data_IF_195832506788
#
_entry.id   IF_195832506788
#
_cell.length_a   1.000
_cell.length_b   1.000
_cell.length_c   1.000
_cell.angle_alpha   90.00
_cell.angle_beta   90.00
_cell.angle_gamma   90.00
#
_symmetry.space_group_name_H-M   'P 1'
#
loop_
_entity.id
_entity.type
_entity.pdbx_description
1 polymer ?
#
# COMPACT_ATOMS: atom_id res chain seq x y z
N UNK A 1 -22.40 -12.70 41.80
CA UNK A 1 -21.09 -13.51 41.27
C UNK A 1 -21.20 -14.74 41.28
N UNK A 2 -21.24 -15.46 42.49
CA UNK A 2 -21.12 -17.38 42.29
C UNK A 2 -22.05 -18.09 41.70
N UNK A 3 -23.42 -17.42 41.69
CA UNK A 3 -24.10 -17.93 40.82
C UNK A 3 -24.06 -17.77 39.36
N UNK A 4 -23.39 -17.31 38.54
CA UNK A 4 -22.82 -16.66 37.57
C UNK A 4 -21.87 -17.58 37.04
N UNK A 5 -20.97 -17.73 37.79
CA UNK A 5 -19.66 -18.63 37.44
C UNK A 5 -20.32 -20.01 37.54
N UNK A 6 -21.30 -20.21 38.38
CA UNK A 6 -21.63 -22.11 38.57
C UNK A 6 -22.34 -21.75 36.90
N UNK A 7 -23.35 -21.09 36.33
CA UNK A 7 -23.86 -20.88 35.24
C UNK A 7 -22.90 -21.22 33.94
N UNK A 8 -21.87 -20.55 34.36
CA UNK A 8 -20.22 -20.70 33.09
C UNK A 8 -20.39 -21.44 33.30
N UNK A 9 -19.86 -22.00 34.35
CA UNK A 9 -19.17 -23.67 34.23
C UNK A 9 -20.02 -24.62 33.69
N UNK A 10 -20.97 -24.84 34.35
CA UNK A 10 -22.33 -25.72 33.62
C UNK A 10 -22.50 -25.56 32.06
N UNK A 11 -22.28 -24.49 31.28
CA UNK A 11 -22.85 -23.93 29.96
C UNK A 11 -21.51 -24.40 29.62
N UNK A 12 -19.92 -24.54 29.92
CA UNK A 12 -18.96 -24.93 29.05
C UNK A 12 -18.75 -26.36 29.30
N UNK A 13 -19.39 -27.02 30.52
CA UNK A 13 -19.41 -28.33 30.10
C UNK A 13 -20.04 -29.23 29.67
N UNK A 14 -21.25 -28.67 28.98
CA UNK A 14 -22.06 -29.12 28.28
C UNK A 14 -21.74 -28.76 26.49
N UNK A 15 -20.71 -27.95 26.28
CA UNK A 15 -20.49 -27.56 24.87
C UNK A 15 -18.73 -28.72 25.11
N UNK A 16 -18.38 -28.50 26.12
CA UNK A 16 -17.29 -29.97 25.75
C UNK A 16 -17.85 -31.11 25.85
N UNK A 17 -19.01 -31.62 26.35
CA UNK A 17 -19.47 -33.08 26.67
C UNK A 17 -20.34 -33.17 25.31
N UNK A 18 -20.21 -31.74 24.24
CA UNK A 18 -21.61 -32.24 23.22
C UNK A 18 -20.07 -32.41 22.00
N UNK A 19 -20.16 -33.11 21.14
CA UNK A 19 -18.88 -33.81 20.13
C UNK A 19 -19.59 -32.63 18.83
N UNK A 20 -20.93 -32.15 18.13
CA UNK A 20 -21.51 -31.25 17.95
C UNK A 20 -20.97 -30.06 17.97
N UNK A 21 -21.55 -29.49 19.33
CA UNK A 21 -21.21 -28.01 19.67
C UNK A 21 -19.79 -27.85 19.71
N UNK A 22 -18.51 -28.85 20.27
CA UNK A 22 -17.71 -28.92 20.25
C UNK A 22 -16.64 -28.29 18.65
N UNK A 23 -17.30 -29.39 17.71
CA UNK A 23 -16.98 -29.43 16.41
C UNK A 23 -17.53 -28.21 15.72
N UNK A 24 -18.33 -27.30 16.15
CA UNK A 24 -18.57 -25.94 15.64
C UNK A 24 -18.07 -24.61 16.42
N UNK A 25 -17.98 -24.70 18.05
CA UNK A 25 -17.11 -23.66 18.71
C UNK A 25 -15.39 -23.91 18.20
N UNK A 26 -15.03 -24.90 18.15
CA UNK A 26 -13.66 -25.01 17.81
C UNK A 26 -13.21 -25.07 16.20
N UNK A 27 -14.16 -25.82 15.65
CA UNK A 27 -13.79 -25.81 14.22
C UNK A 27 -14.33 -24.61 13.55
N UNK A 28 -15.08 -23.99 13.51
CA UNK A 28 -15.69 -22.68 13.32
C UNK A 28 -14.65 -22.14 12.56
N UNK A 29 -14.12 -21.52 14.27
CA UNK A 29 -12.69 -20.32 14.32
C UNK A 29 -11.40 -20.87 13.29
N UNK A 30 -11.20 -22.42 13.36
CA UNK A 30 -10.07 -22.51 12.89
C UNK A 30 -10.22 -22.72 11.24
N UNK A 31 -11.57 -23.02 10.79
CA UNK A 31 -11.95 -23.00 9.48
C UNK A 31 -11.93 -22.10 8.85
N UNK A 32 -12.41 -20.48 9.82
CA UNK A 32 -12.21 -19.27 9.49
C UNK A 32 -11.07 -18.85 9.21
N UNK A 33 -10.26 -19.33 10.10
CA UNK A 33 -8.60 -18.63 10.26
C UNK A 33 -7.87 -19.15 8.94
N UNK A 34 -8.81 -20.35 8.97
CA UNK A 34 -7.52 -20.96 7.43
C UNK A 34 -7.90 -20.10 6.29
N UNK A 35 -9.55 -20.24 6.42
CA UNK A 35 -10.17 -19.59 4.81
C UNK A 35 -9.72 -17.97 4.68
N UNK A 36 -9.95 -17.55 5.86
CA UNK A 36 -8.98 -15.93 5.28
C UNK A 36 -8.00 -16.10 5.60
N UNK A 37 -7.31 -16.80 5.83
CA UNK A 37 -5.80 -17.09 5.68
C UNK A 37 -5.42 -16.79 4.38
N UNK A 38 -6.05 -18.48 3.91
CA UNK A 38 -5.60 -18.23 2.51
C UNK A 38 -6.35 -17.27 1.54
N UNK A 39 -7.08 -16.60 1.40
CA UNK A 39 -8.18 -15.04 0.65
C UNK A 39 -7.06 -14.43 0.86
N UNK A 40 -6.69 -13.88 1.94
CA UNK A 40 -5.99 -12.52 2.12
C UNK A 40 -4.36 -12.54 1.94
N UNK A 41 -4.18 -14.31 1.82
CA UNK A 41 -2.79 -14.16 1.45
C UNK A 41 -2.33 -13.60 0.10
N UNK A 42 -3.48 -13.87 -1.27
CA UNK A 42 -3.27 -13.35 -2.27
C UNK A 42 -3.75 -12.07 -2.66
N UNK A 43 -4.60 -11.37 -1.39
CA UNK A 43 -5.14 -10.05 -1.54
C UNK A 43 -3.84 -8.90 -1.40
N UNK A 44 -2.15 -9.30 -1.88
CA UNK A 44 -1.68 -8.21 -1.58
C UNK A 44 -1.66 -7.53 -3.11
N UNK A 45 -1.99 -6.77 -3.04
CA UNK A 45 -1.85 -5.95 -4.63
C UNK A 45 -0.12 -5.18 -4.47
N UNK A 46 -0.28 -6.57 -6.01
CA UNK A 46 1.76 -6.18 -5.86
C UNK A 46 1.55 -5.52 -7.52
N UNK A 47 2.73 -5.08 -7.98
CA UNK A 47 3.24 -4.47 -9.76
C UNK A 47 1.61 -3.60 -9.88
N UNK A 48 1.69 -2.27 -8.93
CA UNK A 48 1.16 -1.54 -9.35
C UNK A 48 1.14 -0.42 -9.93
N UNK A 49 0.89 -0.04 -11.69
CA UNK A 49 1.27 0.21 -12.54
C UNK A 49 1.32 1.73 -12.29
N UNK A 50 2.70 2.44 -12.52
CA UNK A 50 2.77 4.03 -12.10
C UNK A 50 3.96 4.43 -13.54
N UNK A 51 3.74 5.37 -13.64
CA UNK A 51 4.60 6.70 -14.29
C UNK A 51 4.89 7.54 -13.83
N UNK A 52 6.10 7.43 -13.77
CA UNK A 52 6.89 9.07 -13.02
C UNK A 52 7.08 9.97 -14.39
N UNK A 53 6.75 11.36 -13.91
CA UNK A 53 7.81 12.40 -14.49
C UNK A 53 8.75 13.12 -14.06
N UNK A 54 9.60 12.98 -14.29
CA UNK A 54 11.21 13.58 -13.50
C UNK A 54 11.47 14.83 -14.42
N UNK A 55 10.87 16.42 -14.03
CA UNK A 55 11.60 17.87 -14.28
C UNK A 55 12.60 18.23 -13.98
N UNK A 56 13.20 17.56 -12.81
CA UNK A 56 14.16 18.09 -12.16
C UNK A 56 15.41 17.36 -13.20
N UNK A 57 15.85 16.03 -13.60
CA UNK A 57 16.46 15.30 -14.38
C UNK A 57 18.17 15.46 -13.34
N UNK A 58 17.67 15.06 -12.03
CA UNK A 58 19.34 15.40 -10.90
C UNK A 58 19.14 13.72 -10.58
N UNK A 59 21.01 13.90 -10.12
CA UNK A 59 21.17 12.75 -9.25
C UNK A 59 20.02 12.69 -8.24
N UNK A 60 19.73 13.19 -7.88
CA UNK A 60 18.42 13.12 -6.56
C UNK A 60 17.27 12.56 -6.92
N UNK A 61 17.02 13.16 -8.06
CA UNK A 61 15.33 12.32 -8.29
C UNK A 61 16.48 10.78 -9.14
N UNK A 62 16.78 10.74 -9.92
CA UNK A 62 16.99 9.51 -9.96
C UNK A 62 17.19 8.35 -9.01
N UNK A 63 18.07 8.93 -7.40
CA UNK A 63 17.76 7.86 -6.61
C UNK A 63 15.88 7.60 -5.66
N UNK A 64 15.45 8.75 -6.18
CA UNK A 64 13.81 8.49 -5.67
C UNK A 64 12.92 7.51 -7.17
N UNK A 65 13.63 7.38 -8.25
CA UNK A 65 13.60 6.85 -8.95
C UNK A 65 14.01 5.49 -8.99
N UNK A 66 15.08 5.13 -8.27
CA UNK A 66 15.06 3.82 -8.64
C UNK A 66 14.81 3.24 -6.82
N UNK A 67 14.40 4.05 -6.07
CA UNK A 67 13.48 3.39 -5.19
C UNK A 67 11.91 3.20 -5.02
N UNK A 68 11.41 3.48 -6.35
CA UNK A 68 10.14 3.13 -6.72
C UNK A 68 10.57 1.74 -7.41
N UNK A 69 11.19 1.58 -8.22
CA UNK A 69 11.51 0.59 -9.07
C UNK A 69 11.96 -0.32 -7.95
N UNK A 70 12.70 -0.61 -6.76
CA UNK A 70 13.18 -1.38 -6.04
C UNK A 70 11.49 -1.56 -5.18
N UNK A 71 10.79 -1.26 -5.30
CA UNK A 71 9.26 -1.40 -4.55
C UNK A 71 8.44 -2.34 -5.09
N UNK A 72 8.75 -3.63 -4.38
CA UNK A 72 7.48 -4.95 -4.69
C UNK A 72 6.02 -4.45 -4.72
N UNK A 73 5.91 -3.48 -4.27
CA UNK A 73 3.82 -3.42 -4.64
C UNK A 73 3.70 -2.29 -5.88
N UNK A 74 5.01 -1.65 -6.57
CA UNK A 74 4.74 -0.80 -7.48
C UNK A 74 5.54 -1.44 -9.27
N UNK A 75 5.42 -0.68 -9.88
CA UNK A 75 5.85 -1.54 -11.14
C UNK A 75 5.98 -0.13 -12.36
N UNK A 76 7.09 1.01 -11.79
CA UNK A 76 7.25 1.31 -13.23
C UNK A 76 7.33 1.35 -14.74
N UNK A 77 6.18 1.56 -15.17
CA UNK A 77 5.71 1.24 -15.95
C UNK A 77 6.42 2.38 -17.28
N UNK A 78 6.53 3.64 -17.10
CA UNK A 78 7.11 4.72 -18.12
C UNK A 78 7.69 5.75 -16.97
N UNK A 79 8.98 6.23 -17.67
CA UNK A 79 9.46 7.75 -17.22
C UNK A 79 9.80 8.36 -18.03
N UNK A 80 8.82 9.60 -17.93
CA UNK A 80 9.17 11.04 -18.55
C UNK A 80 9.89 12.09 -18.05
N UNK A 81 10.42 12.82 -19.63
CA UNK A 81 10.88 13.94 -18.88
C UNK A 81 10.47 15.62 -19.13
N UNK A 82 9.11 15.17 -19.32
CA UNK A 82 8.06 16.64 -19.33
C UNK A 82 6.88 16.20 -19.09
N UNK A 83 5.97 17.01 -18.46
CA UNK A 83 4.49 16.99 -17.83
C UNK A 83 3.91 17.56 -19.75
N UNK A 84 3.62 16.48 -20.36
CA UNK A 84 2.61 16.41 -21.76
C UNK A 84 1.76 16.55 -21.14
N UNK A 85 0.85 16.28 -22.16
CA UNK A 85 -0.84 16.03 -21.84
C UNK A 85 -0.77 14.18 -21.79
N UNK A 86 -0.05 14.14 -20.44
CA UNK A 86 -0.35 12.43 -20.54
C UNK A 86 -1.95 11.85 -20.04
N UNK A 87 -2.84 12.43 -19.63
CA UNK A 87 -4.28 11.98 -19.74
C UNK A 87 -4.67 12.12 -21.19
N UNK A 88 -3.97 12.48 -21.99
CA UNK A 88 -4.91 12.55 -23.73
C UNK A 88 -3.86 11.62 -24.62
N UNK A 89 -2.53 11.25 -23.77
CA UNK A 89 -1.41 10.09 -24.65
C UNK A 89 -2.03 8.52 -23.93
N UNK A 90 -2.01 8.65 -22.97
CA UNK A 90 -2.25 7.21 -22.83
C UNK A 90 -3.95 7.10 -22.25
N UNK A 91 -4.58 5.57 -22.42
CA UNK A 91 -5.61 5.46 -21.86
C UNK A 91 -5.49 5.50 -20.04
N UNK A 92 -6.74 6.47 -19.73
CA UNK A 92 -6.87 6.24 -17.96
C UNK A 92 -6.29 5.16 -17.36
N UNK A 93 -6.44 4.07 -18.02
CA UNK A 93 -6.99 2.10 -17.29
C UNK A 93 -5.69 1.81 -17.67
N UNK A 94 -4.37 2.54 -17.77
CA UNK A 94 -2.92 1.81 -18.07
C UNK A 94 -1.94 1.98 -16.79
N UNK A 95 -2.73 3.23 -15.83
CA UNK A 95 -1.68 3.04 -14.71
C UNK A 95 -2.78 3.32 -13.55
N UNK A 96 -2.38 3.33 -12.36
CA UNK A 96 -2.90 3.44 -11.06
C UNK A 96 -2.37 4.38 -10.78
N UNK A 97 -1.46 5.16 -11.38
CA UNK A 97 -0.56 6.62 -10.26
C UNK A 97 0.19 7.37 -10.99
N UNK A 98 0.22 8.61 -11.20
CA UNK A 98 1.61 9.24 -11.54
C UNK A 98 2.03 10.15 -10.55
N UNK A 99 3.25 10.22 -10.83
CA UNK A 99 3.82 10.87 -9.79
C UNK A 99 4.90 11.81 -10.83
N UNK A 100 4.59 13.39 -10.10
CA UNK A 100 5.46 14.43 -11.02
C UNK A 100 6.58 14.79 -9.85
N UNK A 101 7.80 14.49 -10.49
CA UNK A 101 8.99 15.38 -9.46
C UNK A 101 9.28 16.75 -10.31
N UNK A 102 8.86 18.01 -9.59
CA UNK A 102 9.20 18.80 -9.55
C UNK A 102 10.33 19.30 -9.61
N UNK A 103 10.24 20.60 -10.95
CA UNK A 103 11.67 20.89 -10.93
C UNK A 103 12.53 21.93 -10.13
N UNK A 104 13.59 21.74 -9.75
CA UNK A 104 14.51 22.43 -8.72
C UNK A 104 14.31 21.32 -7.54
N UNK A 105 13.93 20.07 -7.60
CA UNK A 105 13.27 19.04 -6.52
C UNK A 105 14.92 18.83 -5.81
N UNK A 106 15.64 18.53 -6.44
CA UNK A 106 17.20 18.47 -6.00
C UNK A 106 17.76 19.97 -4.84
N UNK A 107 17.76 21.00 -5.40
CA UNK A 107 17.94 21.94 -4.83
C UNK A 107 17.39 22.44 -3.68
N UNK A 108 16.32 22.42 -3.77
CA UNK A 108 15.19 22.44 -2.79
C UNK A 108 15.75 21.64 -1.14
N UNK A 109 15.83 20.43 -1.76
CA UNK A 109 16.09 19.06 -0.84
C UNK A 109 17.81 20.25 0.04
N UNK A 110 18.14 20.33 -0.86
CA UNK A 110 20.14 20.79 -0.82
C UNK A 110 19.81 21.96 0.29
N UNK A 111 18.67 22.76 -0.02
CA UNK A 111 18.28 23.82 1.13
C UNK A 111 17.43 23.90 1.66
N UNK A 112 17.50 22.85 2.17
CA UNK A 112 16.49 21.98 3.18
C UNK A 112 14.99 22.57 3.62
N UNK A 113 14.71 22.68 2.26
CA UNK A 113 13.37 22.89 1.73
C UNK A 113 12.89 21.45 1.17
N UNK A 114 10.90 21.60 1.56
CA UNK A 114 10.21 20.57 1.03
C UNK A 114 9.58 20.99 -0.19
N UNK A 115 10.11 19.80 -1.19
CA UNK A 115 9.92 19.83 -2.32
C UNK A 115 8.33 19.52 -2.47
N UNK A 116 7.23 19.87 -3.12
CA UNK A 116 5.87 19.34 -3.60
C UNK A 116 5.96 18.08 -4.49
N UNK A 117 6.38 17.00 -4.23
CA UNK A 117 6.21 15.68 -5.34
C UNK A 117 4.43 15.71 -5.60
N UNK A 118 3.55 15.88 -6.43
CA UNK A 118 2.81 15.34 -6.88
C UNK A 118 2.13 14.34 -6.94
N UNK A 119 1.21 13.55 -6.86
CA UNK A 119 0.94 12.50 -6.86
C UNK A 119 -0.79 11.66 -7.08
N UNK A 120 -0.79 12.25 -8.20
CA UNK A 120 -2.31 11.88 -9.47
C UNK A 120 -2.89 10.30 -9.02
N UNK A 121 -3.48 10.16 -8.09
CA UNK A 121 -4.29 8.92 -8.35
C UNK A 121 -5.30 8.35 -8.98
N UNK A 122 -5.26 7.00 -10.04
CA UNK A 122 -6.58 6.65 -10.48
C UNK A 122 -7.86 6.02 -9.62
N UNK A 123 -8.54 6.73 -9.37
CA UNK A 123 -9.58 6.16 -8.48
C UNK A 123 -10.63 5.14 -8.91
N UNK A 124 -10.64 4.84 -10.20
CA UNK A 124 -11.01 4.07 -10.86
C UNK A 124 -11.27 2.56 -9.98
N UNK A 125 -10.22 2.20 -9.56
CA UNK A 125 -10.04 1.44 -8.30
C UNK A 125 -9.17 1.71 -7.25
N UNK A 126 -10.58 2.02 -6.08
CA UNK A 126 -10.15 2.72 -4.61
C UNK A 126 -9.20 1.36 -3.77
N UNK A 127 -8.86 0.16 -4.01
CA UNK A 127 -8.19 -0.54 -3.27
C UNK A 127 -6.66 -0.44 -3.82
N UNK A 128 -6.40 -0.33 -5.14
CA UNK A 128 -5.30 0.55 -6.13
C UNK A 128 -4.62 1.89 -5.75
N UNK A 129 -5.47 2.79 -5.72
CA UNK A 129 -5.32 3.65 -5.27
C UNK A 129 -4.69 3.95 -3.64
N UNK A 130 -5.29 3.39 -2.60
CA UNK A 130 -4.98 3.33 -1.46
C UNK A 130 -3.68 2.58 -1.38
N UNK A 131 -3.28 1.48 -1.77
CA UNK A 131 -1.83 0.48 -1.80
C UNK A 131 -1.09 1.76 -2.58
N UNK A 132 -0.90 2.34 -3.86
CA UNK A 132 -0.43 3.21 -4.14
C UNK A 132 0.02 4.17 -3.13
N UNK A 133 -0.98 5.07 -2.72
CA UNK A 133 -0.49 6.08 -1.74
C UNK A 133 0.15 6.01 -0.82
N UNK A 134 -0.32 4.44 -0.20
CA UNK A 134 0.44 3.94 1.25
C UNK A 134 2.20 3.71 0.81
N UNK A 135 2.23 3.21 -0.42
CA UNK A 135 3.31 2.53 -0.77
C UNK A 135 4.85 4.19 -1.81
N UNK A 136 4.02 4.84 -1.74
CA UNK A 136 4.37 6.35 -2.65
C UNK A 136 4.61 6.68 -0.99
N UNK A 137 4.18 7.02 -0.11
CA UNK A 137 4.16 8.10 0.81
C UNK A 137 5.74 7.67 1.58
N UNK A 138 5.65 6.40 1.46
CA UNK A 138 6.68 5.70 2.53
C UNK A 138 8.04 5.68 1.63
N UNK A 139 7.95 5.77 0.81
CA UNK A 139 9.32 5.61 0.10
C UNK A 139 9.83 7.37 -0.17
N UNK A 140 9.40 8.67 0.31
CA UNK A 140 9.20 9.60 0.08
C UNK A 140 9.83 10.26 1.44
N UNK A 141 9.38 9.67 2.58
CA UNK A 141 9.33 10.67 3.51
C UNK A 141 10.46 10.11 4.23
N UNK A 142 11.30 8.43 4.26
CA UNK A 142 12.30 8.71 4.99
C UNK A 142 14.01 9.25 3.69
N UNK A 143 13.45 8.97 2.55
CA UNK A 143 14.43 9.07 1.59
C UNK A 143 14.94 10.89 1.74
N UNK A 144 13.83 11.74 1.84
CA UNK A 144 13.63 13.23 1.86
C UNK A 144 14.52 13.39 3.16
N UNK A 145 13.57 12.58 4.24
CA UNK A 145 14.50 13.13 5.47
C UNK A 145 15.90 12.47 5.88
N UNK A 146 16.38 11.77 5.07
CA UNK A 146 18.06 11.17 5.31
C UNK A 146 18.81 12.15 4.34
N UNK A 147 17.98 12.77 3.42
CA UNK A 147 19.00 13.84 2.69
C UNK A 147 19.22 15.12 3.38
N UNK A 148 18.76 15.29 4.47
CA UNK A 148 18.82 16.49 5.52
C UNK A 148 19.99 16.04 6.49
N UNK A 149 20.51 14.85 6.62
CA UNK A 149 21.64 14.54 7.43
C UNK A 149 22.98 14.70 6.67
#
# INVERSE_FOLDING_TARGET
>A
MKDFLKLLRIEFKRIFSNSVLLAIFIGAPIFYGVLFGYVYKQAKVINLPIVIIDEDHSPMSDKIIEAFEDNEALLVSDIRYTAGNILDEMPVKQFDAVITLPTNFEADILQKRHPEIRVDLNMANILNANTASKNITSIESPRVEAAYL
#
